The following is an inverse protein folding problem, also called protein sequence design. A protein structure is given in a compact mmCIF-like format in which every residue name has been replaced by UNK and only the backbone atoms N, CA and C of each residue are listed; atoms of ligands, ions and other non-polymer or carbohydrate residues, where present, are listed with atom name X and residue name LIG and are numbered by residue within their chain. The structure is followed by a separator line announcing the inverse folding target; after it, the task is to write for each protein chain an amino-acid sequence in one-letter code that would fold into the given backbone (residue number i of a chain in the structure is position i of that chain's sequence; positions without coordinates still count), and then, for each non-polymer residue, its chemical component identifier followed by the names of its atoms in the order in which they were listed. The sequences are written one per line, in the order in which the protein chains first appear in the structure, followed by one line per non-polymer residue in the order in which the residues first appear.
data_IF_877311655129
#
_entry.id   IF_877311655129
#
_cell.length_a   1.000
_cell.length_b   1.000
_cell.length_c   1.000
_cell.angle_alpha   90.00
_cell.angle_beta   90.00
_cell.angle_gamma   90.00
#
_symmetry.space_group_name_H-M   'P 1'
#
loop_
_entity.id
_entity.type
_entity.pdbx_description
1 polymer ?
#
# COMPACT_ATOMS: atom_id res chain seq x y z
N UNK A 1 -18.63 -29.00 11.23
CA UNK A 1 -18.94 -27.50 11.23
C UNK A 1 -17.87 -26.96 11.60
N UNK A 2 -17.19 -27.29 13.11
CA UNK A 2 -16.01 -26.86 12.85
C UNK A 2 -14.61 -26.85 12.06
N UNK A 3 -14.35 -28.01 11.90
CA UNK A 3 -13.34 -28.29 10.33
C UNK A 3 -13.38 -27.34 9.48
N UNK A 4 -14.67 -26.85 8.43
CA UNK A 4 -15.05 -26.39 7.69
C UNK A 4 -14.59 -24.42 8.08
N UNK A 5 -15.36 -24.09 9.41
CA UNK A 5 -15.09 -22.43 9.90
C UNK A 5 -13.83 -22.12 9.51
N UNK A 6 -13.16 -22.95 10.51
CA UNK A 6 -11.58 -23.18 10.67
C UNK A 6 -10.70 -23.25 9.29
N UNK A 7 -11.39 -23.40 8.21
CA UNK A 7 -10.68 -23.92 6.62
C UNK A 7 -11.07 -22.45 6.16
N UNK A 8 -12.33 -22.28 6.51
CA UNK A 8 -12.34 -20.75 5.78
C UNK A 8 -12.25 -19.50 6.23
N UNK A 9 -11.93 -19.77 7.33
CA UNK A 9 -11.00 -18.60 7.96
C UNK A 9 -9.63 -18.76 7.97
N UNK A 10 -8.90 -18.99 7.77
CA UNK A 10 -7.21 -19.57 7.44
C UNK A 10 -7.07 -19.11 5.87
N UNK A 11 -8.41 -19.33 5.19
CA UNK A 11 -8.43 -18.87 3.62
C UNK A 11 -8.41 -17.56 3.31
N UNK A 12 -9.20 -16.72 3.96
CA UNK A 12 -9.57 -15.52 4.31
C UNK A 12 -8.56 -14.44 4.45
N UNK A 13 -7.29 -14.84 5.63
CA UNK A 13 -6.31 -14.70 5.81
C UNK A 13 -5.05 -14.73 5.13
N UNK A 14 -4.58 -15.84 4.63
CA UNK A 14 -4.17 -15.84 3.36
C UNK A 14 -4.21 -14.86 2.06
N UNK A 15 -5.61 -14.75 1.99
CA UNK A 15 -5.85 -13.75 0.96
C UNK A 15 -5.71 -12.37 1.03
N UNK A 16 -5.37 -11.83 2.50
CA UNK A 16 -5.23 -10.97 3.22
C UNK A 16 -3.65 -10.56 2.87
N UNK A 17 -2.50 -11.14 3.37
CA UNK A 17 -1.25 -11.39 3.30
C UNK A 17 -0.77 -11.02 1.88
N UNK A 18 -1.37 -11.65 0.36
CA UNK A 18 -1.14 -11.84 -0.17
C UNK A 18 -1.20 -10.40 -1.18
N UNK A 19 -3.35 -9.50 -0.60
CA UNK A 19 -2.93 -8.51 -1.40
C UNK A 19 -2.06 -7.19 -0.64
N UNK A 20 -1.57 -7.74 0.63
CA UNK A 20 -0.99 -6.35 1.16
C UNK A 20 0.48 -6.35 0.19
N UNK A 21 0.82 -7.64 0.44
CA UNK A 21 2.46 -7.59 -0.93
C UNK A 21 1.91 -7.10 -2.42
N UNK A 22 1.41 -7.59 -2.70
CA UNK A 22 0.77 -7.20 -4.48
C UNK A 22 0.66 -5.95 -4.29
N UNK A 23 -0.27 -5.23 -3.51
CA UNK A 23 -0.29 -3.84 -3.62
C UNK A 23 1.20 -2.97 -3.33
N UNK A 24 1.68 -3.56 -2.52
CA UNK A 24 2.84 -2.80 -1.97
C UNK A 24 4.22 -3.03 -3.11
N UNK A 25 4.09 -4.01 -3.97
CA UNK A 25 5.14 -4.29 -4.95
C UNK A 25 4.37 -3.31 -6.50
N UNK A 26 3.21 -2.90 -6.20
CA UNK A 26 2.82 -2.09 -7.27
C UNK A 26 3.25 -0.21 -6.96
N UNK A 27 3.91 -0.43 -6.11
CA UNK A 27 4.30 0.94 -5.54
C UNK A 27 5.96 0.68 -5.44
N UNK A 28 6.77 1.58 -6.61
CA UNK A 28 8.67 1.77 -6.52
C UNK A 28 8.31 1.81 -5.21
N UNK A 29 9.59 1.31 -4.56
CA UNK A 29 10.33 1.50 -3.26
C UNK A 29 9.29 1.46 -2.40
N UNK A 30 7.56 0.64 -2.38
CA UNK A 30 6.67 0.73 -1.56
C UNK A 30 7.10 0.15 -0.35
N UNK A 31 8.06 -0.60 -0.16
CA UNK A 31 8.46 -1.36 1.34
C UNK A 31 9.16 -0.41 2.26
N UNK A 32 10.00 0.32 0.88
CA UNK A 32 11.07 0.90 1.68
C UNK A 32 10.45 2.86 2.49
N UNK A 33 9.26 2.76 1.79
CA UNK A 33 9.10 4.29 2.68
C UNK A 33 9.19 4.86 3.79
N UNK A 34 9.81 5.76 3.99
CA UNK A 34 10.42 6.14 5.58
C UNK A 34 8.96 6.94 6.29
N UNK A 35 8.93 6.32 7.50
CA UNK A 35 7.70 7.63 8.32
C UNK A 35 8.39 9.11 8.30
N UNK A 36 7.29 9.99 8.26
CA UNK A 36 7.53 11.38 8.09
C UNK A 36 8.04 11.81 9.62
N UNK A 37 7.63 11.30 10.43
CA UNK A 37 7.55 11.69 12.29
C UNK A 37 8.46 11.24 12.98
N UNK A 38 8.67 10.09 12.14
CA UNK A 38 9.41 8.96 13.26
C UNK A 38 11.21 8.58 12.59
N UNK A 39 12.01 8.86 13.32
CA UNK A 39 13.11 8.48 12.30
C UNK A 39 13.55 7.15 12.66
N UNK A 40 14.10 6.49 11.57
CA UNK A 40 14.65 4.91 11.05
C UNK A 40 12.88 4.04 11.19
N UNK A 41 12.15 4.58 11.35
CA UNK A 41 10.75 4.16 10.89
C UNK A 41 10.32 3.52 9.59
N UNK A 42 9.65 2.81 8.61
CA UNK A 42 9.15 2.79 7.55
C UNK A 42 7.88 2.64 7.72
N UNK A 43 6.67 3.02 6.76
CA UNK A 43 5.61 2.85 6.54
C UNK A 43 5.24 1.95 5.70
N UNK A 44 5.24 0.53 6.07
CA UNK A 44 4.85 -0.67 4.93
C UNK A 44 3.52 -0.99 4.89
N UNK A 45 2.21 -0.02 5.03
CA UNK A 45 1.19 0.18 4.97
C UNK A 45 0.94 1.55 4.30
N UNK A 46 1.48 2.13 3.22
CA UNK A 46 1.04 3.22 2.48
C UNK A 46 0.08 3.87 2.31
N UNK A 47 -0.94 3.11 2.08
CA UNK A 47 -2.48 3.46 1.60
C UNK A 47 -3.28 3.49 3.03
N UNK A 48 -2.80 3.55 3.90
CA UNK A 48 -3.91 3.22 5.11
C UNK A 48 -3.49 3.99 5.92
N UNK A 49 -4.37 4.39 6.80
CA UNK A 49 -3.99 5.40 8.31
C UNK A 49 -3.22 4.04 9.33
N UNK A 50 -3.30 3.32 9.31
CA UNK A 50 -2.42 2.37 10.05
C UNK A 50 -1.54 1.81 9.49
N UNK A 51 0.06 2.35 10.37
CA UNK A 51 1.27 2.34 9.73
C UNK A 51 1.52 1.28 9.31
N UNK A 52 0.93 -0.43 9.83
CA UNK A 52 1.11 -1.60 9.27
C UNK A 52 0.19 -2.40 7.99
N UNK A 53 -1.12 -0.97 7.46
CA UNK A 53 -1.99 -1.58 6.68
C UNK A 53 -3.56 -1.76 7.41
N UNK A 54 -4.32 -1.88 6.94
CA UNK A 54 -6.06 -2.08 7.33
C UNK A 54 -6.12 -0.77 7.76
N UNK A 55 -7.53 -0.54 8.19
CA UNK A 55 -8.16 0.51 8.45
C UNK A 55 -8.59 1.26 6.99
N UNK A 56 -8.98 2.61 7.50
CA UNK A 56 -9.53 3.43 6.32
C UNK A 56 -8.54 3.86 5.63
N UNK A 57 -8.88 4.35 4.38
CA UNK A 57 -7.75 4.60 3.24
C UNK A 57 -7.05 6.01 3.48
N UNK A 58 -5.91 6.49 3.87
CA UNK A 58 -5.51 7.69 3.89
C UNK A 58 -5.46 8.59 2.07
N UNK A 59 -5.07 9.33 1.94
CA UNK A 59 -5.49 10.42 0.82
C UNK A 59 -4.20 9.73 -0.28
N UNK A 60 -3.55 9.15 -0.14
CA UNK A 60 -2.53 8.85 -1.22
C UNK A 60 -3.44 7.59 -1.15
N UNK A 61 -4.21 6.51 -0.72
CA UNK A 61 -4.58 5.36 -0.97
C UNK A 61 -5.90 5.45 -1.36
N UNK A 62 -6.50 6.53 -1.04
CA UNK A 62 -7.88 7.11 -2.37
C UNK A 62 -7.75 7.38 -3.50
N UNK A 63 -6.57 7.96 -3.77
CA UNK A 63 -5.73 8.35 -5.23
C UNK A 63 -5.35 7.28 -6.11
N UNK A 64 -4.63 6.70 -5.04
CA UNK A 64 -3.93 5.42 -6.20
C UNK A 64 -4.99 4.01 -6.23
N UNK A 65 -6.30 4.34 -5.34
CA UNK A 65 -7.29 3.65 -6.00
C UNK A 65 -8.32 4.36 -7.46
N UNK A 66 -7.82 5.26 -6.92
CA UNK A 66 -8.94 6.36 -8.15
C UNK A 66 -8.22 6.18 -9.76
N UNK A 67 -6.81 6.14 -9.70
CA UNK A 67 -5.79 6.09 -10.95
C UNK A 67 -5.66 5.26 -11.36
N UNK A 68 -6.38 3.75 -10.72
CA UNK A 68 -6.34 2.56 -11.66
C UNK A 68 -5.20 1.88 -10.87
N UNK A 69 -4.09 2.24 -9.92
CA UNK A 69 -3.07 1.36 -9.68
C UNK A 69 -1.69 1.47 -10.76
N UNK A 70 -1.19 1.30 -10.03
CA UNK A 70 0.16 1.75 -10.83
C UNK A 70 0.61 1.17 -12.02
N UNK A 71 0.04 -0.59 -12.25
CA UNK A 71 0.43 -1.00 -13.29
C UNK A 71 -1.00 -0.96 -14.69
N UNK A 72 -2.26 -0.02 -14.16
CA UNK A 72 -3.15 0.07 -15.45
C UNK A 72 -2.77 1.67 -16.24
N UNK A 73 -1.76 1.17 -17.28
CA UNK A 73 -2.02 1.82 -18.56
C UNK A 73 -0.87 3.40 -17.99
N UNK A 74 -1.55 3.80 -17.03
CA UNK A 74 -0.85 5.56 -16.38
C UNK A 74 0.96 5.39 -16.11
N UNK A 75 1.20 3.70 -15.47
CA UNK A 75 2.51 3.71 -14.87
C UNK A 75 3.81 3.40 -16.63
N UNK A 76 3.54 3.56 -17.88
CA UNK A 76 4.56 3.73 -18.64
C UNK A 76 4.78 4.74 -19.06
N UNK A 77 4.07 6.17 -18.74
CA UNK A 77 4.17 7.39 -19.23
C UNK A 77 5.22 8.46 -17.65
N UNK A 78 4.48 7.55 -16.68
CA UNK A 78 4.67 8.41 -15.17
C UNK A 78 5.96 7.81 -14.45
N UNK A 79 6.69 6.77 -15.22
CA UNK A 79 8.17 5.78 -14.43
C UNK A 79 9.16 7.27 -14.78
N UNK A 80 9.41 7.99 -15.48
CA UNK A 80 10.42 8.99 -15.93
C UNK A 80 10.39 10.25 -15.48
N UNK A 81 8.98 11.00 -14.53
CA UNK A 81 8.89 11.91 -14.25
C UNK A 81 8.37 12.42 -12.37
N UNK A 82 8.13 10.88 -12.00
CA UNK A 82 6.89 11.25 -10.38
C UNK A 82 7.62 9.82 -9.59
N UNK A 83 8.42 9.50 -9.67
CA UNK A 83 9.58 8.67 -8.63
C UNK A 83 9.52 9.49 -7.32
N UNK A 84 10.18 10.57 -8.07
CA UNK A 84 10.84 11.64 -7.05
C UNK A 84 9.57 12.20 -6.33
N UNK A 85 8.54 12.50 -7.01
CA UNK A 85 7.08 13.21 -6.57
C UNK A 85 6.55 12.60 -6.04
N UNK A 86 6.18 11.58 -6.43
CA UNK A 86 5.05 10.34 -5.55
C UNK A 86 5.64 10.42 -4.20
N UNK A 87 7.07 9.80 -4.51
CA UNK A 87 7.62 9.17 -2.91
C UNK A 87 7.50 10.66 -2.23
N UNK A 88 7.76 12.47 -2.72
CA UNK A 88 7.32 13.05 -1.60
C UNK A 88 6.36 13.16 -1.06
N UNK A 89 5.23 12.84 -2.01
CA UNK A 89 3.78 13.35 -1.79
C UNK A 89 3.47 12.20 -0.63
N UNK A 90 3.54 10.80 -0.96
CA UNK A 90 3.80 9.51 -0.30
C UNK A 90 4.44 10.06 1.42
N UNK A 91 5.08 10.79 1.54
CA UNK A 91 5.86 11.09 2.54
C UNK A 91 4.93 12.11 3.03
N UNK A 92 4.04 13.32 2.38
CA UNK A 92 3.37 14.29 2.92
C UNK A 92 2.41 13.57 3.37
N UNK A 93 2.01 12.80 3.14
CA UNK A 93 0.15 12.60 2.86
C UNK A 93 0.21 10.97 4.13
N UNK A 94 1.31 10.12 4.41
CA UNK A 94 1.41 9.54 5.17
C UNK A 94 1.36 10.30 7.11
N UNK A 95 0.71 11.33 7.01
CA UNK A 95 0.53 12.19 8.21
C UNK A 95 -1.29 11.70 8.80
#
# INVERSE_FOLDING_TARGET
MFTVVTCLTLATMAGQSLAYQTFQSQVPNGDNVPHPCLPNYKWPGLGHENRLGGGTRNPFGADFARFGYWVSRFGRIIHRAVSSEVFSLAQRVAR
#
